data_IF_876346707501
#
_entry.id   IF_876346707501
#
_cell.length_a   1.000
_cell.length_b   1.000
_cell.length_c   1.000
_cell.angle_alpha   90.00
_cell.angle_beta   90.00
_cell.angle_gamma   90.00
#
_symmetry.space_group_name_H-M   'P 1'
#
loop_
_entity.id
_entity.type
_entity.pdbx_description
1 polymer ?
#
# COMPACT_ATOMS: atom_id res chain seq x y z
N UNK A 1 -25.87 22.01 17.17
CA UNK A 1 -25.72 21.56 18.64
C UNK A 1 -24.83 20.37 18.78
N UNK A 2 -23.30 20.34 19.49
CA UNK A 2 -22.79 19.72 19.07
C UNK A 2 -22.57 18.63 20.58
N UNK A 3 -23.20 17.20 20.04
CA UNK A 3 -22.89 16.24 21.19
C UNK A 3 -21.51 15.60 21.20
N UNK A 4 -21.21 16.30 22.29
CA UNK A 4 -19.92 15.87 22.92
C UNK A 4 -19.88 13.90 22.93
N UNK A 5 -18.98 13.13 22.12
CA UNK A 5 -18.85 11.70 22.31
C UNK A 5 -17.59 11.54 23.38
N UNK A 6 -17.98 10.85 24.51
CA UNK A 6 -16.68 10.80 25.54
C UNK A 6 -15.64 9.92 25.59
N UNK A 7 -14.46 10.44 25.69
CA UNK A 7 -13.12 9.94 25.80
C UNK A 7 -12.99 9.14 27.19
N UNK A 8 -13.07 7.83 27.03
CA UNK A 8 -12.77 6.99 28.20
C UNK A 8 -11.52 6.96 28.19
N UNK A 9 -10.73 7.03 29.58
CA UNK A 9 -9.25 6.62 29.73
C UNK A 9 -9.16 5.01 29.68
N UNK A 10 -8.76 4.45 29.18
CA UNK A 10 -7.95 3.20 29.10
C UNK A 10 -7.04 2.86 30.51
N UNK A 11 -7.62 2.41 31.09
CA UNK A 11 -6.75 1.92 32.59
C UNK A 11 -5.86 0.34 32.22
N UNK A 12 -4.51 1.03 32.29
CA UNK A 12 -3.72 -0.02 32.76
C UNK A 12 -2.66 -0.30 33.60
N UNK A 13 -2.74 -1.59 33.81
CA UNK A 13 -2.12 -2.26 35.04
C UNK A 13 -0.61 -2.02 35.09
N UNK A 14 -0.38 -1.36 35.81
CA UNK A 14 1.34 -0.55 35.85
C UNK A 14 2.22 -2.21 36.30
N UNK A 15 3.36 -2.10 35.93
CA UNK A 15 4.49 -3.32 36.32
C UNK A 15 5.17 -2.78 37.16
N UNK A 16 6.46 -3.52 38.04
CA UNK A 16 7.29 -3.42 38.73
C UNK A 16 8.22 -2.40 38.65
N UNK A 17 8.78 -1.77 40.08
CA UNK A 17 9.58 -0.74 39.63
C UNK A 17 10.92 -0.77 38.66
N UNK A 18 11.60 -1.70 38.80
CA UNK A 18 12.35 -2.33 37.93
C UNK A 18 12.20 -1.97 36.50
N UNK A 19 11.08 -2.28 35.48
CA UNK A 19 10.78 -1.68 34.81
C UNK A 19 10.03 -0.50 34.79
N UNK A 20 10.08 0.29 36.12
CA UNK A 20 9.78 1.95 35.23
C UNK A 20 10.67 2.44 34.83
N UNK A 21 12.12 2.40 34.97
CA UNK A 21 13.54 3.30 34.35
C UNK A 21 13.34 2.71 32.88
N UNK A 22 12.36 1.46 32.79
CA UNK A 22 12.68 1.41 30.81
C UNK A 22 11.47 2.14 30.44
N UNK A 23 10.04 2.07 31.51
CA UNK A 23 8.74 2.44 30.57
C UNK A 23 8.67 4.23 30.52
N UNK A 24 9.70 4.85 31.66
CA UNK A 24 9.64 6.02 31.03
C UNK A 24 9.94 6.74 29.65
N UNK A 25 9.90 5.73 28.65
CA UNK A 25 9.60 6.42 27.68
C UNK A 25 8.33 6.64 27.06
N UNK A 26 8.26 8.38 27.40
CA UNK A 26 6.79 9.21 27.47
C UNK A 26 6.15 8.32 25.99
N UNK A 27 4.47 7.50 26.65
CA UNK A 27 3.76 6.71 26.07
C UNK A 27 3.14 8.54 25.28
N UNK A 28 3.68 8.50 24.11
CA UNK A 28 3.02 9.37 23.00
C UNK A 28 1.89 9.27 22.64
N UNK A 29 0.85 10.29 22.27
CA UNK A 29 -0.41 9.92 22.37
C UNK A 29 -0.75 10.52 21.12
N UNK A 30 -1.33 10.08 20.33
CA UNK A 30 -1.33 10.37 18.79
C UNK A 30 -3.17 11.41 18.97
N UNK A 31 -2.81 12.39 18.86
CA UNK A 31 -4.15 13.67 18.26
C UNK A 31 -4.89 13.00 16.60
N UNK A 32 -5.60 12.55 16.95
CA UNK A 32 -6.89 12.56 15.52
C UNK A 32 -7.25 13.59 14.99
N UNK A 33 -6.99 14.66 15.69
CA UNK A 33 -7.72 16.15 15.03
C UNK A 33 -6.55 16.95 14.16
N UNK A 34 -4.97 16.01 14.51
CA UNK A 34 -4.18 16.68 13.61
C UNK A 34 -3.60 15.52 12.25
N UNK A 35 -2.87 16.14 11.64
CA UNK A 35 -1.83 15.09 10.67
C UNK A 35 -1.19 14.12 11.08
N UNK A 36 -1.76 12.96 10.89
CA UNK A 36 -1.41 11.74 11.56
C UNK A 36 0.20 10.87 11.14
N UNK A 37 0.47 10.90 9.56
CA UNK A 37 1.48 10.43 9.46
C UNK A 37 2.85 10.57 9.89
N UNK A 38 3.12 11.51 10.86
CA UNK A 38 4.08 11.82 11.05
C UNK A 38 4.12 11.64 12.62
N UNK A 39 2.86 11.51 13.10
CA UNK A 39 2.22 11.27 14.58
C UNK A 39 2.97 9.87 14.85
N UNK A 40 2.59 9.25 13.78
CA UNK A 40 2.48 7.35 14.25
C UNK A 40 4.20 6.96 14.46
N UNK A 41 5.08 7.51 14.08
CA UNK A 41 6.19 7.00 13.98
C UNK A 41 6.87 7.45 15.84
N UNK A 42 6.30 8.15 16.28
CA UNK A 42 6.49 8.46 17.99
C UNK A 42 6.26 7.51 18.23
N UNK A 43 5.31 6.64 17.99
CA UNK A 43 5.09 5.28 18.79
C UNK A 43 5.79 4.26 19.29
N UNK A 44 6.76 4.03 18.55
CA UNK A 44 7.79 3.45 18.59
C UNK A 44 7.38 1.60 18.71
N UNK A 45 7.38 0.84 19.91
CA UNK A 45 7.19 -0.81 19.67
C UNK A 45 5.50 -0.27 20.09
N UNK A 46 4.54 0.54 20.34
CA UNK A 46 3.70 0.47 20.39
C UNK A 46 2.44 0.85 19.56
N UNK A 47 3.01 0.96 18.26
CA UNK A 47 2.49 1.44 17.12
C UNK A 47 1.67 -0.20 16.70
N UNK A 48 2.52 -1.38 16.91
CA UNK A 48 1.91 -2.48 16.16
C UNK A 48 0.56 -2.92 16.46
N UNK A 49 0.35 -2.54 17.48
CA UNK A 49 -0.78 -2.86 18.38
C UNK A 49 -1.89 -1.83 18.36
N UNK A 50 -0.99 -0.20 18.23
CA UNK A 50 -2.10 0.60 17.84
C UNK A 50 -2.86 0.81 16.35
N UNK A 51 -2.18 0.33 15.38
CA UNK A 51 -2.42 0.40 14.25
C UNK A 51 -3.23 -0.53 13.77
N UNK A 52 -3.38 -1.96 14.64
CA UNK A 52 -4.51 -2.41 14.71
C UNK A 52 -5.80 -2.28 14.71
N UNK A 53 -6.01 -1.43 15.86
CA UNK A 53 -7.03 -1.40 16.77
C UNK A 53 -8.22 -0.45 15.91
N UNK A 54 -9.15 -0.79 15.09
CA UNK A 54 -9.92 -0.22 13.89
C UNK A 54 -10.84 0.99 14.78
N UNK A 55 -10.93 2.02 14.08
CA UNK A 55 -11.56 3.05 13.68
C UNK A 55 -13.01 2.77 12.63
N UNK A 56 -14.12 2.41 13.29
CA UNK A 56 -15.10 2.47 12.12
C UNK A 56 -15.54 4.06 12.11
N UNK A 57 -15.40 4.57 11.45
CA UNK A 57 -15.59 5.49 10.81
C UNK A 57 -15.95 6.24 8.95
N UNK A 58 -16.64 6.60 8.43
CA UNK A 58 -16.94 7.04 7.13
C UNK A 58 -15.45 8.06 6.77
N UNK A 59 -15.77 8.74 7.76
CA UNK A 59 -14.49 10.44 7.95
C UNK A 59 -13.50 9.85 7.78
N UNK A 60 -12.07 9.78 7.55
CA UNK A 60 -11.06 9.41 7.22
C UNK A 60 -10.67 10.69 7.77
N UNK A 61 -9.29 10.18 8.04
CA UNK A 61 -8.26 11.39 9.05
C UNK A 61 -7.96 11.87 8.36
N UNK A 62 -6.85 13.47 8.49
CA UNK A 62 -5.95 13.60 7.92
C UNK A 62 -4.50 13.46 7.97
N UNK A 63 -4.17 13.07 6.50
CA UNK A 63 -2.74 12.85 7.04
C UNK A 63 -0.88 13.51 7.10
N UNK A 64 -1.79 15.09 6.10
CA UNK A 64 -0.41 15.66 6.31
C UNK A 64 -1.23 17.00 6.30
N UNK A 65 -0.41 17.78 6.86
CA UNK A 65 -0.71 19.52 7.05
C UNK A 65 -0.79 20.34 5.53
N UNK A 66 -0.23 19.50 4.70
CA UNK A 66 0.35 20.20 3.27
C UNK A 66 -0.69 19.78 2.62
N UNK A 67 -1.88 20.73 1.83
CA UNK A 67 -2.75 20.41 1.16
C UNK A 67 -2.39 19.28 -0.29
N UNK A 68 -1.29 19.56 -0.28
CA UNK A 68 -0.67 18.70 -2.04
C UNK A 68 -0.31 17.65 -1.61
N UNK A 69 -0.06 17.37 -0.26
CA UNK A 69 0.73 15.70 -0.02
C UNK A 69 -0.72 15.15 0.71
N UNK A 70 -1.34 15.75 1.08
CA UNK A 70 -3.07 15.39 1.35
C UNK A 70 -3.54 15.20 0.12
N UNK A 71 -3.82 15.61 -0.66
CA UNK A 71 -4.43 15.59 -2.04
C UNK A 71 -4.00 14.28 -2.82
N UNK A 72 -2.59 14.02 -2.89
CA UNK A 72 -2.25 12.96 -3.46
C UNK A 72 -2.15 11.67 -2.67
N UNK A 73 -2.56 11.52 -1.19
CA UNK A 73 -2.90 10.63 -0.44
C UNK A 73 -4.25 10.10 -0.57
N UNK A 74 -5.63 10.91 -1.56
CA UNK A 74 -6.80 10.19 -1.82
C UNK A 74 -6.95 10.02 -2.83
N UNK A 75 -7.32 8.59 -3.36
CA UNK A 75 -7.68 8.23 -4.62
C UNK A 75 -8.85 7.28 -4.38
N UNK A 76 -9.71 7.57 -5.57
CA UNK A 76 -11.42 7.20 -5.62
C UNK A 76 -10.95 5.82 -6.26
N UNK A 77 -11.57 4.94 -5.69
CA UNK A 77 -11.92 3.75 -6.43
C UNK A 77 -11.59 3.41 -7.57
N UNK A 78 -12.80 4.34 -8.45
CA UNK A 78 -12.75 4.08 -9.86
C UNK A 78 -11.68 4.71 -10.48
N UNK A 79 -11.01 5.58 -9.95
CA UNK A 79 -9.77 5.80 -10.52
C UNK A 79 -8.86 5.05 -11.42
N UNK A 80 -8.84 3.47 -10.24
CA UNK A 80 -7.92 2.23 -10.45
C UNK A 80 -8.52 1.64 -12.00
N UNK A 81 -9.47 1.45 -12.48
CA UNK A 81 -10.29 0.96 -13.70
C UNK A 81 -9.56 1.81 -14.93
N UNK A 82 -10.13 3.32 -14.67
CA UNK A 82 -9.82 4.32 -15.71
C UNK A 82 -8.43 4.32 -16.56
N UNK A 83 -7.71 4.09 -15.45
CA UNK A 83 -6.20 4.64 -15.06
C UNK A 83 -5.57 2.98 -15.89
N UNK A 84 -6.04 2.47 -15.37
CA UNK A 84 -5.31 0.34 -15.66
C UNK A 84 -5.44 0.11 -16.40
N UNK A 85 -6.73 -0.30 -16.68
CA UNK A 85 -7.52 -0.70 -18.13
C UNK A 85 -7.30 -0.35 -19.93
N UNK A 86 -7.16 1.02 -20.00
CA UNK A 86 -6.35 1.16 -20.99
C UNK A 86 -5.14 1.05 -21.60
N UNK A 87 -4.59 0.98 -20.19
CA UNK A 87 -3.10 0.04 -20.48
C UNK A 87 -2.80 -1.32 -20.48
N UNK A 88 -3.68 -2.25 -20.05
CA UNK A 88 -3.88 -3.27 -20.71
C UNK A 88 -4.49 -3.42 -21.89
N UNK A 89 -5.02 -2.85 -22.08
CA UNK A 89 -6.06 -2.70 -23.91
C UNK A 89 -4.80 -2.57 -24.41
N UNK A 90 -4.37 -1.67 -24.39
CA UNK A 90 -2.71 -0.91 -25.04
C UNK A 90 -1.84 -2.14 -25.74
N UNK A 91 -1.42 -2.90 -24.53
CA UNK A 91 -0.83 -3.86 -24.04
C UNK A 91 -1.19 -5.31 -25.25
N UNK A 92 -2.26 -5.16 -24.91
CA UNK A 92 -2.79 -7.15 -25.55
C UNK A 92 -3.31 -5.83 -26.79
N UNK A 93 -3.87 -4.75 -27.95
CA UNK A 93 -3.61 -4.58 -28.59
C UNK A 93 -2.33 -4.66 -29.35
N UNK A 94 -1.22 -4.09 -28.46
CA UNK A 94 0.28 -4.24 -29.29
C UNK A 94 0.59 -5.72 -29.44
N UNK A 95 0.44 -6.41 -28.53
CA UNK A 95 0.74 -8.12 -29.03
C UNK A 95 0.29 -8.71 -30.08
N UNK A 96 -1.12 -8.15 -30.12
CA UNK A 96 -1.89 -8.85 -31.58
C UNK A 96 -1.56 -7.83 -32.67
N UNK A 97 -1.26 -6.62 -32.85
CA UNK A 97 -0.33 -6.40 -34.03
C UNK A 97 1.11 -6.77 -34.42
N UNK A 98 1.78 -7.51 -32.91
CA UNK A 98 3.04 -8.03 -33.31
C UNK A 98 2.98 -9.17 -34.03
N UNK A 99 1.77 -10.05 -34.40
CA UNK A 99 1.39 -11.21 -34.26
C UNK A 99 1.56 -12.10 -33.53
N UNK A 100 1.52 -12.18 -32.56
CA UNK A 100 0.90 -12.97 -31.00
C UNK A 100 -0.40 -13.81 -31.30
N UNK A 101 -0.43 -15.10 -31.93
CA UNK A 101 -1.69 -15.53 -32.06
C UNK A 101 -2.48 -16.04 -30.68
N UNK A 102 -4.15 -15.71 -31.24
CA UNK A 102 -4.83 -15.85 -29.90
C UNK A 102 -4.60 -17.09 -28.69
N UNK A 103 -4.18 -18.08 -28.84
CA UNK A 103 -3.76 -19.65 -27.61
C UNK A 103 -3.13 -19.09 -26.87
N UNK A 104 -1.62 -18.15 -27.60
CA UNK A 104 -0.40 -17.82 -26.70
C UNK A 104 -0.71 -16.30 -25.77
N UNK A 105 -1.67 -15.56 -26.52
CA UNK A 105 -2.43 -14.17 -25.92
C UNK A 105 -3.11 -14.79 -24.85
N UNK A 106 -4.26 -15.69 -24.39
CA UNK A 106 -4.72 -15.98 -23.84
C UNK A 106 -3.71 -17.15 -22.30
N UNK A 107 -2.72 -17.47 -22.80
CA UNK A 107 -2.01 -18.26 -22.18
C UNK A 107 -1.02 -17.02 -21.07
N UNK A 108 -0.63 -15.75 -22.08
CA UNK A 108 -0.20 -14.85 -21.29
C UNK A 108 -1.05 -14.40 -20.29
N UNK A 109 -2.40 -14.08 -20.60
CA UNK A 109 -3.00 -13.61 -19.77
C UNK A 109 -3.42 -14.42 -18.35
N UNK A 110 -3.59 -15.24 -18.55
CA UNK A 110 -3.78 -16.76 -17.10
C UNK A 110 -2.45 -16.72 -16.57
N UNK A 111 -0.97 -16.71 -17.30
CA UNK A 111 0.24 -16.76 -16.54
C UNK A 111 0.39 -15.28 -15.88
N UNK A 112 -0.28 -14.10 -16.25
CA UNK A 112 -0.47 -13.02 -16.01
C UNK A 112 -0.72 -12.89 -14.25
N UNK A 113 -2.45 -13.33 -14.51
CA UNK A 113 -3.02 -13.68 -13.56
C UNK A 113 -2.74 -14.25 -12.61
N UNK A 114 -1.95 -15.63 -12.77
CA UNK A 114 -1.05 -16.04 -11.96
C UNK A 114 -0.04 -15.68 -10.88
N UNK A 115 0.86 -14.75 -11.71
CA UNK A 115 1.52 -14.22 -10.88
C UNK A 115 1.10 -12.78 -10.65
N UNK A 116 0.27 -12.25 -10.50
CA UNK A 116 -0.34 -11.15 -10.16
C UNK A 116 -0.60 -11.46 -8.56
N UNK A 117 -1.72 -13.02 -8.32
CA UNK A 117 -2.17 -13.17 -7.38
C UNK A 117 -0.90 -13.96 -6.27
N UNK A 118 0.30 -14.81 -6.58
CA UNK A 118 1.34 -14.30 -6.11
C UNK A 118 1.98 -12.85 -5.26
N UNK A 119 1.99 -12.22 -6.00
CA UNK A 119 2.49 -10.50 -6.28
C UNK A 119 1.72 -10.27 -5.58
N UNK A 120 0.59 -10.32 -5.24
CA UNK A 120 -1.02 -9.64 -4.29
C UNK A 120 -0.67 -10.37 -3.34
N UNK A 121 -0.40 -11.55 -2.48
CA UNK A 121 0.07 -12.31 -1.73
C UNK A 121 0.88 -12.08 -0.99
N UNK A 122 2.35 -12.37 -1.91
CA UNK A 122 3.72 -11.93 -1.23
C UNK A 122 3.63 -10.59 -0.62
N UNK A 123 3.15 -9.26 -1.69
CA UNK A 123 3.44 -7.32 -0.76
C UNK A 123 2.46 -7.69 0.74
N UNK A 124 0.83 -8.43 0.19
CA UNK A 124 0.33 -8.32 1.38
C UNK A 124 1.23 -8.98 2.53
N UNK A 125 1.27 -10.42 2.48
CA UNK A 125 1.78 -11.19 3.56
C UNK A 125 2.97 -10.58 4.42
N UNK A 126 4.12 -10.20 3.35
CA UNK A 126 5.42 -10.06 3.68
C UNK A 126 6.50 -7.92 3.88
N UNK A 127 5.35 -7.34 3.00
CA UNK A 127 5.58 -5.63 2.63
C UNK A 127 4.43 -5.35 3.83
N UNK A 128 3.25 -5.93 3.37
CA UNK A 128 2.22 -4.98 4.08
C UNK A 128 1.84 -4.95 5.21
N UNK A 129 2.28 -6.24 5.88
CA UNK A 129 2.20 -6.35 7.33
C UNK A 129 3.71 -6.48 8.10
N UNK A 130 4.07 -5.87 7.27
CA UNK A 130 5.57 -5.71 8.28
C UNK A 130 5.79 -5.26 9.51
N UNK A 131 6.03 -6.07 10.59
CA UNK A 131 6.22 -5.42 11.79
C UNK A 131 7.31 -4.14 11.94
N UNK A 132 7.00 -3.40 12.57
CA UNK A 132 8.00 -1.68 12.51
C UNK A 132 7.88 -1.25 13.59
N UNK A 133 8.95 -0.68 14.30
CA UNK A 133 9.24 -0.56 15.41
C UNK A 133 10.14 1.58 15.46
N UNK A 134 11.03 1.27 14.22
CA UNK A 134 11.48 2.81 14.48
C UNK A 134 10.45 4.14 13.89
N UNK A 135 10.83 5.27 13.61
CA UNK A 135 9.93 6.07 13.65
C UNK A 135 10.11 6.25 12.03
N UNK A 136 10.74 6.13 11.32
CA UNK A 136 10.21 5.88 9.72
C UNK A 136 9.77 4.72 9.48
N UNK A 137 9.94 3.48 9.91
CA UNK A 137 9.46 2.33 9.75
C UNK A 137 7.90 2.36 9.79
N UNK A 138 7.29 3.18 11.20
CA UNK A 138 5.98 3.04 11.59
C UNK A 138 5.63 3.81 10.61
N UNK A 139 6.23 4.95 10.28
CA UNK A 139 5.37 6.00 9.19
C UNK A 139 5.50 5.23 8.00
N UNK A 140 6.01 4.68 7.43
CA UNK A 140 5.80 3.87 6.20
C UNK A 140 5.06 3.08 5.84
N UNK A 141 4.95 2.16 6.75
CA UNK A 141 3.65 1.44 7.14
C UNK A 141 2.30 1.68 7.19
N UNK A 142 2.99 2.74 7.88
CA UNK A 142 0.97 3.05 8.23
C UNK A 142 0.54 3.86 6.78
N UNK A 143 1.27 4.59 5.73
CA UNK A 143 1.00 4.78 4.39
C UNK A 143 0.95 3.82 3.48
N UNK A 144 1.72 2.84 3.23
CA UNK A 144 1.82 1.45 2.71
C UNK A 144 0.54 0.81 3.02
N UNK A 145 -0.08 0.62 4.46
CA UNK A 145 -0.87 -0.33 4.73
C UNK A 145 -1.73 -0.21 6.12
N UNK A 146 -0.67 0.25 7.04
CA UNK A 146 -1.51 0.27 8.76
C UNK A 146 -2.72 1.81 8.06
N UNK A 147 -2.86 2.65 7.47
CA UNK A 147 -3.88 3.18 7.62
C UNK A 147 -5.38 1.93 7.34
N UNK A 148 -5.22 1.48 6.13
CA UNK A 148 -6.55 0.71 6.17
C UNK A 148 -6.64 -0.36 6.93
N UNK A 149 -5.58 -0.83 8.09
CA UNK A 149 -6.02 -1.66 9.47
C UNK A 149 -6.66 -0.30 10.05
N UNK A 150 -6.31 0.37 10.38
CA UNK A 150 -6.63 1.96 11.25
C UNK A 150 -7.78 1.98 11.22
N UNK A 151 -8.17 2.59 9.95
CA UNK A 151 -9.28 3.54 9.08
C UNK A 151 -9.88 2.34 7.86
N UNK A 152 -10.78 1.16 8.48
CA UNK A 152 -11.13 0.47 7.27
C UNK A 152 -12.42 1.18 6.19
N UNK A 153 -12.94 2.01 7.03
CA UNK A 153 -14.07 2.72 6.54
C UNK A 153 -13.66 3.84 5.29
N UNK A 154 -12.14 4.34 5.37
CA UNK A 154 -12.14 5.36 4.48
C UNK A 154 -12.05 5.24 3.14
N UNK A 155 -13.04 5.85 2.30
CA UNK A 155 -13.10 5.27 1.15
C UNK A 155 -12.11 6.13 -0.28
N UNK A 156 -11.32 6.55 0.46
CA UNK A 156 -10.13 7.21 -0.04
C UNK A 156 -9.18 6.75 -0.32
N UNK A 157 -8.84 6.26 0.88
CA UNK A 157 -7.28 5.40 0.90
C UNK A 157 -7.65 3.84 1.29
N UNK A 158 -8.90 3.12 0.56
CA UNK A 158 -8.94 1.76 0.47
C UNK A 158 -8.04 1.23 -0.88
N UNK A 159 -8.29 1.94 -1.80
CA UNK A 159 -6.83 1.43 -3.00
C UNK A 159 -5.52 2.23 -2.74
N UNK A 160 -5.06 1.53 -3.28
CA UNK A 160 -3.31 2.27 -3.39
C UNK A 160 -3.19 2.98 -4.84
N UNK A 161 -2.57 4.48 -4.32
CA UNK A 161 -2.86 5.70 -5.19
C UNK A 161 -1.70 4.94 -6.95
N UNK A 162 -2.27 5.74 -7.18
CA UNK A 162 -1.19 5.06 -8.88
C UNK A 162 -0.12 5.25 -8.89
N UNK A 163 0.79 6.25 -8.70
CA UNK A 163 1.42 6.54 -8.84
C UNK A 163 2.22 5.67 -7.71
N UNK A 164 2.10 5.47 -6.77
CA UNK A 164 2.68 4.32 -5.65
C UNK A 164 2.56 2.99 -6.27
N UNK A 165 1.54 2.26 -6.91
CA UNK A 165 1.39 1.07 -7.51
C UNK A 165 2.59 1.25 -8.85
N UNK A 166 2.71 2.45 -9.25
CA UNK A 166 3.60 2.17 -10.67
C UNK A 166 4.97 2.05 -10.19
N UNK A 167 5.57 2.50 -8.88
CA UNK A 167 6.78 2.70 -8.34
C UNK A 167 6.78 0.98 -7.66
N UNK A 168 6.05 0.49 -7.21
CA UNK A 168 5.73 -1.01 -6.50
C UNK A 168 6.01 -1.93 -8.03
N UNK A 169 5.37 -1.94 -8.92
CA UNK A 169 5.77 -2.62 -10.05
C UNK A 169 7.02 -2.77 -11.00
N UNK A 170 7.67 -1.43 -10.46
CA UNK A 170 9.10 -1.26 -11.62
C UNK A 170 9.93 -2.04 -11.20
N UNK A 171 10.53 -2.54 -10.13
CA UNK A 171 11.49 -4.32 -9.96
C UNK A 171 10.44 -5.64 -10.93
N UNK A 172 9.23 -5.61 -10.92
CA UNK A 172 8.98 -6.57 -11.67
C UNK A 172 8.82 -6.54 -13.13
N UNK A 173 8.61 -5.21 -13.59
CA UNK A 173 8.54 -4.92 -15.18
C UNK A 173 10.50 -5.01 -15.88
N UNK A 174 10.87 -4.26 -14.63
CA UNK A 174 12.67 -4.80 -15.15
C UNK A 174 13.06 -5.96 -15.15
N UNK A 175 12.36 -6.60 -14.52
CA UNK A 175 12.98 -8.30 -14.42
C UNK A 175 12.49 -8.81 -15.59
N UNK A 176 11.39 -8.50 -15.73
CA UNK A 176 10.27 -9.35 -17.32
C UNK A 176 11.35 -8.71 -18.01
N UNK A 177 11.25 -7.54 -18.22
CA UNK A 177 12.23 -6.36 -19.64
C UNK A 177 13.66 -7.47 -19.80
N UNK A 178 14.34 -7.70 -18.54
CA UNK A 178 15.36 -8.60 -18.27
C UNK A 178 15.89 -9.33 -19.29
N UNK A 179 14.29 -10.58 -18.72
CA UNK A 179 14.36 -12.05 -19.01
C UNK A 179 13.97 -12.06 -20.47
N UNK A 180 13.35 -10.99 -21.18
CA UNK A 180 13.48 -11.01 -22.66
C UNK A 180 14.10 -10.60 -23.26
N UNK A 181 15.10 -9.71 -23.00
CA UNK A 181 16.52 -9.29 -23.86
C UNK A 181 17.18 -10.43 -23.88
N UNK A 182 17.37 -11.17 -22.84
CA UNK A 182 18.09 -12.30 -22.67
C UNK A 182 17.63 -13.66 -23.77
N UNK A 183 16.43 -13.51 -23.49
CA UNK A 183 15.80 -14.81 -24.11
C UNK A 183 16.01 -14.90 -25.79
N UNK A 184 16.70 -16.11 -26.34
CA UNK A 184 17.32 -16.23 -27.86
C UNK A 184 16.31 -16.46 -28.47
N UNK A 185 15.39 -16.42 -28.29
CA UNK A 185 13.85 -16.95 -28.90
C UNK A 185 13.32 -15.26 -29.57
N UNK A 186 13.58 -14.57 -29.00
CA UNK A 186 12.82 -13.31 -29.25
C UNK A 186 14.05 -12.50 -29.58
N UNK A 187 15.03 -12.72 -29.41
CA UNK A 187 16.41 -11.92 -30.40
C UNK A 187 16.29 -12.37 -32.02
N UNK A 188 15.93 -14.18 -32.33
CA UNK A 188 15.83 -14.44 -33.47
C UNK A 188 14.16 -14.17 -33.76
N UNK A 189 12.68 -13.84 -33.47
CA UNK A 189 11.67 -13.15 -34.04
C UNK A 189 11.80 -11.80 -34.08
N UNK A 190 12.49 -11.23 -33.68
CA UNK A 190 12.12 -9.24 -33.86
C UNK A 190 11.16 -8.36 -33.82
N UNK A 191 10.47 -10.18 -32.37
CA UNK A 191 9.10 -9.30 -31.83
C UNK A 191 9.27 -9.11 -30.77
N UNK A 192 8.97 -7.34 -30.44
CA UNK A 192 9.43 -6.91 -29.08
C UNK A 192 7.76 -6.39 -28.15
N UNK A 193 7.46 -7.71 -27.24
CA UNK A 193 6.21 -7.42 -26.85
C UNK A 193 6.54 -6.57 -25.71
N UNK A 194 5.71 -5.70 -25.32
CA UNK A 194 5.51 -5.14 -24.24
C UNK A 194 5.17 -5.76 -23.27
N UNK A 195 5.57 -5.93 -21.83
CA UNK A 195 4.77 -6.27 -20.85
C UNK A 195 4.99 -5.31 -19.92
N UNK A 196 4.06 -4.96 -19.12
CA UNK A 196 4.29 -4.27 -17.63
C UNK A 196 4.22 -5.61 -16.76
#
# INVERSE_FOLDING_TARGET
>A
MPSGKQNKPIHVKFPNPCDILKMVVQNFVVDLNKALVFQVGHLGEAYEEWVHQPIVSKEGPRFFENEILEFLTRTVWWAIPVIWLPVVCWFIYNSIQMGLSCPHLALLVVLGILIWTLLEYSLHRFLFHIKTKTYWGNTIHYLLHGCHHKHPMDGLRLVFPPAATAILLMPVSLFCHTIYFISPYFIAEKRIVGFL
#
